data_IF_275910179754
#
_entry.id   IF_275910179754
#
_cell.length_a   1.000
_cell.length_b   1.000
_cell.length_c   1.000
_cell.angle_alpha   90.00
_cell.angle_beta   90.00
_cell.angle_gamma   90.00
#
_symmetry.space_group_name_H-M   'P 1'
#
loop_
_entity.id
_entity.type
_entity.pdbx_description
1 polymer ?
#
# COMPACT_ATOMS: atom_id res chain seq x y z
N UNK A 1 39.90 39.97 -64.71
CA UNK A 1 38.19 39.90 -64.00
C UNK A 1 38.14 38.54 -64.02
N UNK A 2 38.22 38.61 -62.28
CA UNK A 2 37.84 37.35 -61.76
C UNK A 2 37.15 37.38 -60.28
N UNK A 3 35.72 37.55 -60.85
CA UNK A 3 34.63 37.29 -59.61
C UNK A 3 34.92 36.76 -58.47
N UNK A 4 35.27 36.77 -56.92
CA UNK A 4 35.25 35.77 -56.34
C UNK A 4 33.60 36.12 -55.68
N UNK A 5 33.02 34.67 -55.43
CA UNK A 5 31.83 34.49 -54.98
C UNK A 5 31.93 34.02 -53.47
N UNK A 6 32.19 34.69 -52.26
CA UNK A 6 32.19 34.10 -51.32
C UNK A 6 30.77 33.34 -50.72
N UNK A 7 30.46 32.31 -50.55
CA UNK A 7 29.78 31.33 -49.98
C UNK A 7 29.36 31.52 -48.90
N UNK A 8 28.75 32.19 -47.53
CA UNK A 8 28.81 32.03 -46.72
C UNK A 8 28.04 31.20 -46.29
N UNK A 9 28.35 29.92 -45.48
CA UNK A 9 27.86 28.65 -44.78
C UNK A 9 27.08 29.31 -43.72
N UNK A 10 25.98 29.32 -43.25
CA UNK A 10 24.69 29.67 -42.55
C UNK A 10 24.92 28.43 -41.91
N UNK A 11 25.49 28.19 -40.58
CA UNK A 11 25.39 26.99 -39.97
C UNK A 11 24.30 27.36 -38.73
N UNK A 12 23.01 26.47 -38.70
CA UNK A 12 21.63 26.67 -38.28
C UNK A 12 22.21 25.49 -37.15
N UNK A 13 22.65 25.58 -35.81
CA UNK A 13 22.54 24.88 -34.84
C UNK A 13 20.91 25.16 -33.99
N UNK A 14 20.56 23.40 -34.53
CA UNK A 14 19.33 23.22 -33.72
C UNK A 14 19.77 22.39 -32.87
N UNK A 15 19.50 23.01 -32.03
CA UNK A 15 19.34 22.54 -30.01
C UNK A 15 18.04 22.32 -30.07
N UNK A 16 18.43 20.56 -30.18
CA UNK A 16 17.34 20.00 -29.91
C UNK A 16 16.84 20.33 -28.25
N UNK A 17 15.87 20.30 -27.75
CA UNK A 17 15.31 20.31 -26.56
C UNK A 17 14.77 19.04 -26.43
N UNK A 18 15.65 18.18 -25.49
CA UNK A 18 15.08 16.84 -25.36
C UNK A 18 14.25 17.61 -24.04
N UNK A 19 12.65 17.03 -24.21
CA UNK A 19 12.02 17.34 -23.10
C UNK A 19 11.90 15.84 -22.67
N UNK A 20 12.85 15.66 -21.39
CA UNK A 20 12.34 14.12 -20.85
C UNK A 20 10.79 14.14 -20.22
N UNK A 21 10.58 13.55 -20.23
CA UNK A 21 9.09 13.74 -19.81
C UNK A 21 9.81 13.21 -17.92
N UNK A 22 9.17 14.37 -17.27
CA UNK A 22 9.15 14.20 -15.85
C UNK A 22 8.79 12.71 -15.49
N UNK A 23 9.37 11.37 -14.91
CA UNK A 23 8.21 10.34 -14.77
C UNK A 23 7.08 11.02 -13.57
N UNK A 24 6.24 10.53 -13.78
CA UNK A 24 5.32 11.61 -12.11
C UNK A 24 5.31 10.17 -11.90
N UNK A 25 5.80 10.02 -10.23
CA UNK A 25 5.81 9.18 -9.76
C UNK A 25 4.42 9.01 -8.94
N UNK A 26 3.71 8.04 -9.40
CA UNK A 26 2.04 7.89 -9.64
C UNK A 26 2.19 7.93 -7.26
N UNK A 27 1.33 8.88 -7.29
CA UNK A 27 1.02 8.83 -6.04
C UNK A 27 -0.62 8.60 -5.62
N UNK A 28 -0.51 7.51 -4.04
CA UNK A 28 -1.71 7.49 -4.03
C UNK A 28 -2.72 8.65 -3.34
N UNK A 29 -3.93 8.94 -4.24
CA UNK A 29 -4.97 9.83 -4.08
C UNK A 29 -5.08 10.27 -2.74
N UNK A 30 -5.35 11.30 -2.03
CA UNK A 30 -6.06 11.19 -0.76
C UNK A 30 -7.63 10.82 -0.52
N UNK A 31 -7.98 10.57 -1.40
CA UNK A 31 -9.49 9.52 -1.62
C UNK A 31 -8.90 8.39 -1.49
N UNK A 32 -8.04 7.58 -2.25
CA UNK A 32 -7.81 6.34 -2.04
C UNK A 32 -7.12 6.23 -0.44
N UNK A 33 -6.43 6.76 -0.44
CA UNK A 33 -5.38 6.51 1.07
C UNK A 33 -6.60 6.22 2.14
N UNK A 34 -7.60 7.11 2.41
CA UNK A 34 -8.69 7.04 3.20
C UNK A 34 -9.08 5.88 2.75
N UNK A 35 -9.87 5.89 2.00
CA UNK A 35 -10.81 4.29 1.67
C UNK A 35 -9.83 3.28 1.89
N UNK A 36 -8.11 3.08 1.88
CA UNK A 36 -8.09 2.34 2.19
C UNK A 36 -7.54 1.63 3.73
N UNK A 37 -7.14 2.99 4.29
CA UNK A 37 -7.08 2.89 5.78
C UNK A 37 -8.23 2.31 5.86
N UNK A 38 -10.01 3.06 5.82
CA UNK A 38 -11.30 2.70 6.23
C UNK A 38 -11.44 1.62 6.15
N UNK A 39 -10.76 0.31 5.33
CA UNK A 39 -11.27 -1.09 5.32
C UNK A 39 -10.34 -2.00 6.11
N UNK A 40 -9.20 -1.22 6.47
CA UNK A 40 -8.10 -2.12 7.29
C UNK A 40 -8.14 -1.21 8.57
N UNK A 41 -9.42 0.05 8.79
CA UNK A 41 -9.39 -0.29 10.43
C UNK A 41 -10.53 -1.32 10.56
N UNK A 42 -11.50 -1.29 9.67
CA UNK A 42 -12.78 -1.90 9.79
C UNK A 42 -12.86 -3.38 9.89
N UNK A 43 -11.19 -4.09 9.86
CA UNK A 43 -11.46 -5.16 9.40
C UNK A 43 -10.90 -5.55 11.02
N UNK A 44 -9.37 -4.87 11.38
CA UNK A 44 -8.97 -4.76 12.52
C UNK A 44 -9.89 -4.64 13.61
N UNK A 45 -11.18 -3.76 13.92
CA UNK A 45 -12.60 -3.86 14.47
C UNK A 45 -13.01 -4.81 14.71
N UNK A 46 -13.68 -5.58 13.04
CA UNK A 46 -14.16 -6.70 13.25
C UNK A 46 -13.17 -7.75 13.82
N UNK A 47 -12.12 -8.04 13.47
CA UNK A 47 -10.93 -9.02 14.64
C UNK A 47 -11.23 -9.10 16.30
N UNK A 48 -10.95 -7.67 16.43
CA UNK A 48 -11.58 -7.03 18.10
C UNK A 48 -12.97 -7.62 18.97
N UNK A 49 -13.66 -7.61 17.85
CA UNK A 49 -14.89 -8.04 18.29
C UNK A 49 -15.56 -9.39 18.03
N UNK A 50 -14.46 -10.51 17.84
CA UNK A 50 -14.42 -12.06 16.85
C UNK A 50 -15.65 -12.19 15.89
N UNK A 51 -16.17 -11.11 14.99
CA UNK A 51 -16.28 -10.66 13.86
C UNK A 51 -15.93 -11.47 12.48
N UNK A 52 -15.94 -12.91 12.70
CA UNK A 52 -15.12 -13.70 11.67
C UNK A 52 -15.76 -13.24 10.21
N UNK A 53 -17.01 -13.19 10.12
CA UNK A 53 -17.91 -12.78 8.71
C UNK A 53 -17.29 -11.94 8.49
N UNK A 54 -17.71 -10.63 9.02
CA UNK A 54 -17.10 -9.34 8.92
C UNK A 54 -15.67 -9.02 8.59
N UNK A 55 -15.29 -9.94 9.33
CA UNK A 55 -13.52 -9.32 8.57
C UNK A 55 -13.45 -10.25 7.84
N UNK A 56 -13.78 -11.33 7.78
CA UNK A 56 -13.67 -11.87 6.15
C UNK A 56 -14.34 -11.23 4.85
N UNK A 57 -15.17 -10.42 5.25
CA UNK A 57 -15.72 -9.75 4.16
C UNK A 57 -14.93 -8.72 3.46
N UNK A 58 -13.62 -8.26 3.91
CA UNK A 58 -12.58 -7.02 3.98
C UNK A 58 -11.76 -8.05 2.76
N UNK A 59 -11.52 -9.17 3.01
CA UNK A 59 -10.74 -9.67 2.50
C UNK A 59 -10.57 -10.08 0.92
N UNK A 60 -9.52 -9.85 0.17
CA UNK A 60 -9.52 -9.99 -1.17
C UNK A 60 -10.01 -10.89 -1.64
N UNK A 61 -10.46 -11.58 -2.54
CA UNK A 61 -10.95 -13.63 -3.47
C UNK A 61 -10.17 -13.70 -3.27
N UNK A 62 -8.78 -13.68 -3.77
CA UNK A 62 -7.27 -14.62 -3.26
C UNK A 62 -7.47 -15.23 -1.83
N UNK A 63 -7.67 -14.62 -0.67
CA UNK A 63 -6.94 -14.82 0.64
C UNK A 63 -8.69 -15.66 1.03
N UNK A 64 -9.97 -15.00 0.50
CA UNK A 64 -11.17 -16.01 0.56
C UNK A 64 -10.79 -17.94 0.25
N UNK A 65 -10.34 -17.54 -1.29
CA UNK A 65 -9.85 -18.43 -1.40
C UNK A 65 -8.82 -19.50 -1.02
N UNK A 66 -7.46 -18.73 -0.17
CA UNK A 66 -6.96 -19.76 0.60
C UNK A 66 -8.01 -19.97 1.87
N UNK A 67 -8.23 -19.46 2.78
CA UNK A 67 -8.98 -19.80 4.31
C UNK A 67 -10.60 -20.70 4.00
N UNK A 68 -10.85 -20.34 2.64
CA UNK A 68 -12.35 -21.25 2.85
C UNK A 68 -13.66 -20.46 3.40
N UNK A 69 -13.03 -20.49 4.94
CA UNK A 69 -14.58 -19.89 5.78
C UNK A 69 -13.83 -18.93 6.61
N UNK A 70 -14.99 -17.53 7.13
CA UNK A 70 -14.17 -16.85 7.88
C UNK A 70 -13.90 -17.24 9.44
N UNK A 71 -14.45 -18.65 9.72
CA UNK A 71 -13.86 -18.85 11.16
C UNK A 71 -12.61 -19.80 10.64
N UNK A 72 -11.94 -19.96 9.71
CA UNK A 72 -10.35 -20.27 9.31
C UNK A 72 -9.77 -19.11 9.30
N UNK A 73 -10.22 -17.98 8.72
CA UNK A 73 -9.74 -16.90 8.44
C UNK A 73 -9.23 -16.29 10.11
N UNK A 74 -10.28 -16.33 10.94
CA UNK A 74 -10.42 -15.58 12.40
C UNK A 74 -9.14 -16.42 13.03
N UNK A 75 -9.86 -17.32 13.03
CA UNK A 75 -8.31 -18.60 13.75
C UNK A 75 -6.99 -18.63 13.48
N UNK A 76 -6.85 -18.26 11.66
CA UNK A 76 -5.32 -18.09 11.87
C UNK A 76 -5.16 -16.52 12.02
N UNK A 77 -5.56 -15.34 11.81
CA UNK A 77 -5.23 -14.22 12.67
C UNK A 77 -4.73 -14.33 14.19
N UNK A 78 -5.92 -14.92 14.72
CA UNK A 78 -5.66 -14.86 15.94
C UNK A 78 -4.35 -15.66 16.82
N UNK A 79 -4.17 -16.86 15.98
CA UNK A 79 -2.85 -17.49 16.30
C UNK A 79 -1.56 -16.89 15.72
N UNK A 80 -1.67 -16.71 14.56
CA UNK A 80 -0.24 -16.61 13.59
C UNK A 80 -0.43 -14.70 13.37
N UNK A 81 -1.02 -14.16 13.89
CA UNK A 81 -0.80 -12.37 14.31
C UNK A 81 -1.60 -12.34 15.08
N UNK A 82 -1.44 -11.82 16.52
CA UNK A 82 -1.76 -11.91 17.42
C UNK A 82 -1.77 -10.10 17.90
N UNK A 83 -0.89 -9.96 17.10
CA UNK A 83 -0.83 -8.00 17.48
C UNK A 83 -1.93 -7.43 16.46
N UNK A 84 -2.01 -8.32 15.31
CA UNK A 84 -3.00 -7.81 14.20
C UNK A 84 -4.80 -8.02 14.99
N UNK A 85 -4.61 -9.03 15.64
CA UNK A 85 -6.06 -9.89 16.51
C UNK A 85 -6.39 -8.60 17.53
N UNK A 86 -5.48 -7.90 18.19
CA UNK A 86 -6.12 -7.04 19.33
C UNK A 86 -4.63 -6.20 19.38
N UNK A 87 -4.16 -5.52 18.57
CA UNK A 87 -3.40 -4.39 18.93
C UNK A 87 -3.69 -3.47 20.10
N UNK A 88 -2.66 -3.24 20.88
CA UNK A 88 -2.83 -2.17 22.19
C UNK A 88 -2.52 -0.77 21.69
N UNK A 89 -2.25 -0.65 20.09
CA UNK A 89 -1.83 0.85 19.74
C UNK A 89 -1.79 0.63 18.19
N UNK A 90 -2.78 1.70 17.28
CA UNK A 90 -2.89 1.49 15.82
C UNK A 90 -2.47 2.63 15.28
N UNK A 91 -0.90 2.73 14.04
CA UNK A 91 -0.88 4.18 13.60
C UNK A 91 -1.09 4.08 12.02
N UNK A 92 -1.78 4.50 11.29
CA UNK A 92 -1.50 4.53 9.98
C UNK A 92 -0.24 5.62 9.67
N UNK A 93 0.73 5.14 8.64
CA UNK A 93 1.61 5.42 7.97
C UNK A 93 1.50 6.00 7.06
N UNK A 94 2.09 6.50 5.65
CA UNK A 94 1.69 7.29 4.41
C UNK A 94 1.81 5.97 3.89
N UNK A 95 0.54 5.62 3.18
CA UNK A 95 0.21 4.88 1.49
C UNK A 95 0.95 5.16 0.72
N UNK A 96 1.82 4.14 0.20
CA UNK A 96 2.19 4.12 -1.52
C UNK A 96 1.62 3.34 -2.32
N UNK A 97 1.96 3.58 -3.91
CA UNK A 97 1.11 2.59 -4.97
C UNK A 97 2.51 1.80 -5.05
N UNK A 98 1.88 0.41 -5.66
CA UNK A 98 2.59 -0.83 -5.70
C UNK A 98 2.09 -1.44 -6.83
N UNK A 99 2.36 -1.27 -8.20
CA UNK A 99 1.42 -1.64 -9.25
C UNK A 99 0.29 -1.46 -8.99
N UNK A 100 -0.48 -2.24 -9.19
CA UNK A 100 -2.02 -2.38 -8.91
C UNK A 100 -2.68 -2.05 -6.96
N UNK A 101 -2.12 -2.00 -6.68
CA UNK A 101 -2.26 -2.17 -4.90
C UNK A 101 -1.68 -1.10 -4.27
N UNK A 102 -2.39 -0.59 -3.62
CA UNK A 102 -1.74 0.16 -2.45
C UNK A 102 -1.36 -0.65 -1.08
N UNK A 103 -0.21 -0.30 -0.42
CA UNK A 103 0.96 -0.58 0.40
C UNK A 103 0.56 0.40 1.69
N UNK A 104 -0.14 -0.37 2.77
CA UNK A 104 -0.52 0.56 3.72
C UNK A 104 0.44 0.20 5.29
N UNK A 105 1.53 0.56 5.34
CA UNK A 105 1.82 0.38 6.59
C UNK A 105 1.03 1.10 7.59
N UNK A 106 1.20 0.15 8.93
CA UNK A 106 0.52 0.55 10.06
C UNK A 106 1.41 0.36 10.84
N UNK A 107 1.70 0.95 11.87
CA UNK A 107 2.38 0.59 13.57
C UNK A 107 1.85 0.27 14.36
N UNK A 108 1.86 -0.76 14.58
CA UNK A 108 1.20 -1.88 16.29
C UNK A 108 1.96 -1.64 17.09
N UNK A 109 1.67 -1.64 18.20
CA UNK A 109 2.14 -2.44 19.61
C UNK A 109 1.10 -2.89 19.59
N UNK A 110 1.95 -4.05 20.93
CA UNK A 110 1.08 -5.62 21.16
C UNK A 110 0.55 -5.13 23.09
N UNK A 111 0.19 -5.82 23.50
CA UNK A 111 -0.48 -5.63 25.14
C UNK A 111 0.96 -5.79 26.06
N UNK A 112 1.87 -6.22 25.10
CA UNK A 112 3.57 -6.26 26.26
C UNK A 112 4.30 -5.25 25.74
N UNK A 113 4.29 -4.33 25.28
CA UNK A 113 4.88 -3.11 24.84
C UNK A 113 5.68 -3.38 23.73
N UNK A 114 5.17 -4.52 22.50
CA UNK A 114 6.18 -5.20 21.41
C UNK A 114 5.67 -3.99 20.45
N UNK A 115 6.61 -3.59 19.22
CA UNK A 115 6.40 -2.28 18.25
C UNK A 115 6.67 -3.44 17.12
N UNK A 116 5.96 -3.69 15.86
CA UNK A 116 5.36 -3.87 15.26
C UNK A 116 4.82 -3.22 13.84
N UNK A 117 5.32 -3.23 12.85
CA UNK A 117 4.94 -3.08 11.56
C UNK A 117 4.45 -3.72 10.62
N UNK A 118 2.92 -3.58 10.57
CA UNK A 118 2.09 -4.42 9.77
C UNK A 118 2.14 -3.74 8.57
N UNK A 119 2.07 -4.43 7.54
CA UNK A 119 2.38 -4.09 6.41
C UNK A 119 1.08 -4.65 4.99
N UNK A 120 0.27 -3.78 4.91
CA UNK A 120 -1.04 -4.92 4.10
C UNK A 120 -1.11 -4.54 2.62
N UNK A 121 -1.19 -5.21 2.43
CA UNK A 121 -1.60 -4.85 0.43
C UNK A 121 -3.39 -4.90 0.25
N UNK A 122 -3.66 -3.36 -0.20
CA UNK A 122 -4.54 -3.57 -0.64
C UNK A 122 -4.82 -3.64 -1.73
N UNK A 123 -6.65 -4.31 -2.60
CA UNK A 123 -6.50 -4.34 -4.05
C UNK A 123 -8.13 -3.22 -4.30
N UNK A 124 -7.75 -3.06 -5.39
CA UNK A 124 -9.28 -2.17 -6.07
C UNK A 124 -9.57 -3.52 -6.75
N UNK A 125 -10.82 -3.47 -6.06
CA UNK A 125 -12.25 -4.97 -7.06
C UNK A 125 -12.81 -3.86 -8.21
N UNK A 126 -13.08 -4.52 -9.18
CA UNK A 126 -14.06 -4.37 -10.11
C UNK A 126 -15.22 -3.31 -10.15
N UNK A 127 -15.87 -3.42 -8.75
CA UNK A 127 -16.83 -2.57 -8.05
C UNK A 127 -16.40 -1.24 -7.53
N UNK A 128 -15.12 -1.24 -7.92
CA UNK A 128 -14.56 -0.04 -6.81
C UNK A 128 -14.32 -0.39 -5.66
N UNK A 129 -14.49 -1.46 -4.48
CA UNK A 129 -14.30 -1.53 -3.55
C UNK A 129 -12.75 -1.70 -3.30
N UNK A 130 -12.52 -1.72 -2.27
CA UNK A 130 -10.57 -1.93 -1.60
C UNK A 130 -11.28 -3.07 -0.93
N UNK A 131 -9.91 -4.66 -0.92
CA UNK A 131 -9.91 -5.29 -0.21
C UNK A 131 -8.72 -5.96 0.05
N UNK A 132 -8.57 -6.52 1.41
CA UNK A 132 -7.31 -6.65 1.48
C UNK A 132 -6.77 -8.03 1.46
N UNK A 133 -5.67 -7.89 0.55
CA UNK A 133 -4.77 -8.93 -0.27
C UNK A 133 -3.79 -10.22 0.69
N UNK A 134 -2.93 -9.22 1.58
CA UNK A 134 -2.15 -9.80 2.36
C UNK A 134 -1.68 -8.59 3.33
N UNK A 135 -1.57 -9.06 5.00
CA UNK A 135 -0.93 -8.14 5.06
C UNK A 135 0.44 -9.61 5.89
N UNK A 136 1.79 -8.83 6.36
CA UNK A 136 3.27 -9.08 6.90
C UNK A 136 3.31 -8.36 8.01
N UNK A 137 4.48 -9.09 8.57
CA UNK A 137 4.37 -8.54 10.28
C UNK A 137 5.88 -8.24 10.33
N UNK A 138 6.70 -7.21 10.81
CA UNK A 138 7.71 -7.09 11.01
C UNK A 138 7.84 -6.38 12.70
N UNK A 139 8.90 -7.68 13.46
CA UNK A 139 9.15 -7.20 14.49
C UNK A 139 9.98 -5.44 14.54
N UNK A 140 9.61 -4.24 15.25
CA UNK A 140 10.43 -3.74 15.11
C UNK A 140 11.31 -3.46 16.44
N UNK A 141 12.93 -3.40 16.37
CA UNK A 141 13.43 -3.54 18.00
C UNK A 141 13.18 -2.01 18.37
N UNK A 142 12.67 -2.76 20.10
CA UNK A 142 12.25 -1.54 21.07
C UNK A 142 13.46 -1.13 20.73
N UNK A 143 13.41 0.60 20.91
CA UNK A 143 14.00 1.62 21.17
C UNK A 143 14.22 1.63 22.33
N UNK A 144 15.64 0.90 22.65
CA UNK A 144 16.17 0.72 24.34
C UNK A 144 16.13 2.25 24.28
N UNK A 145 15.56 2.76 25.56
CA UNK A 145 15.49 4.22 26.44
C UNK A 145 17.14 4.21 26.86
#
# INVERSE_FOLDING_TARGET
>A
MHKLYSALALWLALTGLCFVPAANAQTVSAADARAVQLVVRAQLEAFADDNAALAFSFAAPSIKGMFGTPENFLEMVRTGYPVVYRPASVTFLKAKPEAREVVQPVQMTDGQGGSWLAIYRVQRQKDKSWRIAGCVLVAEPGKAI
#
